data_IF_443488310335
#
_entry.id   IF_443488310335
#
_cell.length_a   1.000
_cell.length_b   1.000
_cell.length_c   1.000
_cell.angle_alpha   90.00
_cell.angle_beta   90.00
_cell.angle_gamma   90.00
#
_symmetry.space_group_name_H-M   'P 1'
#
loop_
_entity.id
_entity.type
_entity.pdbx_description
1 polymer ?
#
# COMPACT_ATOMS: atom_id res chain seq x y z
N UNK A 1 -32.23 -18.50 11.19
CA UNK A 1 -31.11 -18.20 12.21
C UNK A 1 -30.05 -18.91 12.27
N UNK A 2 -29.82 -20.00 12.09
CA UNK A 2 -28.62 -20.94 11.73
C UNK A 2 -27.56 -20.79 10.90
N UNK A 3 -27.76 -20.35 10.07
CA UNK A 3 -26.95 -19.51 8.70
C UNK A 3 -26.50 -18.04 9.15
N UNK A 4 -27.37 -17.85 9.71
CA UNK A 4 -26.47 -16.15 10.63
C UNK A 4 -25.59 -16.27 11.33
N UNK A 5 -26.40 -17.40 12.25
CA UNK A 5 -25.12 -17.24 13.72
C UNK A 5 -23.75 -17.99 13.37
N UNK A 6 -24.05 -18.53 12.27
CA UNK A 6 -22.86 -19.55 11.18
C UNK A 6 -21.81 -18.58 10.84
N UNK A 7 -22.36 -17.82 10.06
CA UNK A 7 -21.49 -16.73 9.46
C UNK A 7 -20.97 -15.61 10.31
N UNK A 8 -21.83 -15.72 11.57
CA UNK A 8 -20.98 -14.51 12.90
C UNK A 8 -20.15 -15.12 13.39
N UNK A 9 -20.04 -16.48 13.36
CA UNK A 9 -18.84 -17.74 14.34
C UNK A 9 -17.76 -17.89 12.94
N UNK A 10 -18.20 -17.42 11.89
CA UNK A 10 -17.33 -17.71 10.82
C UNK A 10 -16.54 -16.37 10.64
N UNK A 11 -16.83 -15.14 10.61
CA UNK A 11 -16.39 -13.89 10.59
C UNK A 11 -15.74 -13.68 11.51
N UNK A 12 -15.95 -14.32 13.40
CA UNK A 12 -15.38 -14.40 14.16
C UNK A 12 -13.78 -15.14 13.99
N UNK A 13 -13.93 -16.24 13.92
CA UNK A 13 -12.93 -17.09 13.78
C UNK A 13 -11.75 -16.43 12.73
N UNK A 14 -11.90 -15.68 11.62
CA UNK A 14 -11.30 -15.24 10.43
C UNK A 14 -10.77 -13.87 11.30
N UNK A 15 -11.16 -13.32 12.44
CA UNK A 15 -10.76 -12.10 13.09
C UNK A 15 -9.61 -11.81 14.01
N UNK A 16 -9.58 -13.22 14.73
CA UNK A 16 -8.99 -13.88 15.66
C UNK A 16 -7.59 -14.23 14.94
N UNK A 17 -7.89 -15.22 14.05
CA UNK A 17 -6.80 -15.76 13.38
C UNK A 17 -5.85 -14.32 12.35
N UNK A 18 -6.76 -13.54 11.66
CA UNK A 18 -5.62 -12.14 11.06
C UNK A 18 -5.66 -11.31 12.34
N UNK A 19 -6.08 -11.23 13.50
CA UNK A 19 -5.48 -10.19 14.64
C UNK A 19 -4.30 -11.05 15.41
N UNK A 20 -4.01 -12.62 14.90
CA UNK A 20 -3.18 -13.52 15.95
C UNK A 20 -2.21 -14.24 14.66
N UNK A 21 -2.04 -13.90 13.78
CA UNK A 21 -1.05 -14.08 12.98
C UNK A 21 0.08 -12.87 12.60
N UNK A 22 1.20 -13.65 12.75
CA UNK A 22 2.60 -12.48 13.19
C UNK A 22 3.92 -13.16 11.70
N UNK A 23 3.76 -12.22 11.13
CA UNK A 23 5.11 -12.55 9.68
C UNK A 23 6.41 -12.89 10.51
N UNK A 24 7.40 -13.86 9.98
CA UNK A 24 8.22 -13.87 10.17
C UNK A 24 9.14 -13.53 8.65
N UNK A 25 10.61 -12.95 8.85
CA UNK A 25 11.28 -13.13 7.87
C UNK A 25 11.18 -14.72 7.16
N UNK A 26 11.45 -14.55 6.13
CA UNK A 26 11.66 -15.61 5.33
C UNK A 26 13.12 -16.65 5.64
N UNK A 27 13.21 -17.52 6.25
CA UNK A 27 14.37 -18.13 6.55
C UNK A 27 15.58 -18.79 5.57
N UNK A 28 15.08 -18.78 4.09
CA UNK A 28 15.45 -18.85 3.21
C UNK A 28 16.26 -17.42 2.13
N UNK A 29 17.61 -17.87 2.54
CA UNK A 29 18.76 -16.58 2.17
C UNK A 29 18.32 -16.39 0.38
N UNK A 30 18.19 -17.16 -0.10
CA UNK A 30 17.80 -16.90 -1.60
C UNK A 30 16.48 -16.46 -2.10
N UNK A 31 15.55 -16.41 -1.11
CA UNK A 31 14.30 -15.68 -1.37
C UNK A 31 14.53 -13.93 -0.34
N UNK A 32 15.40 -13.80 0.52
CA UNK A 32 15.06 -12.89 1.55
C UNK A 32 15.47 -11.41 0.77
N UNK A 33 15.86 -11.09 -0.40
CA UNK A 33 16.03 -10.19 -0.73
C UNK A 33 15.41 -10.16 -2.27
N UNK A 34 14.24 -8.80 -2.12
CA UNK A 34 13.42 -8.47 -3.34
C UNK A 34 14.76 -7.37 -4.24
N UNK A 35 14.86 -7.92 -5.13
CA UNK A 35 16.18 -6.89 -6.26
C UNK A 35 14.64 -5.91 -7.07
N UNK A 36 15.20 -4.85 -7.70
CA UNK A 36 14.69 -3.72 -8.66
C UNK A 36 14.88 -4.73 -10.18
N UNK A 37 14.26 -5.23 -10.73
CA UNK A 37 14.17 -5.58 -12.03
C UNK A 37 14.23 -4.79 -12.98
N UNK A 38 14.57 -5.28 -14.44
CA UNK A 38 14.38 -4.36 -15.53
C UNK A 38 13.05 -3.85 -16.09
N UNK A 39 12.99 -2.51 -16.13
CA UNK A 39 11.73 -2.24 -16.67
C UNK A 39 11.36 -2.05 -17.81
N UNK A 40 10.16 -2.94 -18.23
CA UNK A 40 9.29 -3.40 -19.46
C UNK A 40 8.42 -2.37 -19.67
N UNK A 41 8.31 -0.89 -20.84
CA UNK A 41 7.54 -0.20 -20.64
C UNK A 41 6.03 -0.65 -21.46
N UNK A 42 4.89 -0.45 -21.35
CA UNK A 42 3.58 -0.97 -22.13
C UNK A 42 3.68 0.17 -23.27
N UNK A 43 3.94 1.14 -23.35
CA UNK A 43 4.01 2.06 -24.52
C UNK A 43 5.06 3.01 -24.39
N UNK A 44 4.91 3.74 -25.99
CA UNK A 44 6.02 5.14 -26.12
C UNK A 44 6.30 5.84 -25.78
N UNK A 45 5.11 6.43 -25.11
CA UNK A 45 5.06 7.76 -24.47
C UNK A 45 5.51 7.61 -22.69
N UNK A 46 6.46 8.27 -22.51
CA UNK A 46 7.85 8.76 -21.51
C UNK A 46 7.43 9.44 -20.89
N UNK A 47 7.50 9.04 -19.30
CA UNK A 47 7.36 10.43 -18.20
C UNK A 47 8.88 10.28 -17.73
N UNK A 48 9.48 11.77 -17.28
CA UNK A 48 11.04 10.88 -16.69
C UNK A 48 10.72 11.84 -15.71
N UNK A 49 11.16 11.12 -14.77
CA UNK A 49 11.34 10.98 -13.36
C UNK A 49 13.20 11.16 -12.19
N UNK A 50 12.89 11.56 -11.66
CA UNK A 50 14.37 12.00 -11.25
C UNK A 50 14.85 11.04 -9.73
N UNK A 51 13.94 10.94 -9.07
CA UNK A 51 13.86 9.80 -7.71
C UNK A 51 13.60 8.83 -7.90
N UNK A 52 12.97 8.40 -9.10
CA UNK A 52 12.54 6.36 -9.73
C UNK A 52 13.66 5.74 -9.53
N UNK A 53 13.89 4.88 -9.27
CA UNK A 53 14.76 3.63 -9.75
C UNK A 53 14.97 3.52 -11.00
N UNK A 54 13.75 3.36 -11.69
CA UNK A 54 13.89 3.98 -13.46
C UNK A 54 13.94 5.11 -13.69
N UNK A 55 14.82 5.70 -14.52
CA UNK A 55 14.58 7.27 -15.07
C UNK A 55 13.24 7.12 -15.69
N UNK A 56 12.55 6.33 -16.44
CA UNK A 56 10.96 6.94 -16.97
C UNK A 56 10.51 5.55 -16.51
N UNK A 57 8.74 5.90 -16.80
CA UNK A 57 7.88 5.18 -16.85
C UNK A 57 6.99 5.45 -18.48
N UNK A 58 6.30 4.48 -18.59
CA UNK A 58 5.15 4.83 -19.77
C UNK A 58 4.07 5.35 -19.28
N UNK A 59 3.54 6.15 -19.87
CA UNK A 59 2.27 6.57 -18.98
C UNK A 59 1.03 5.89 -19.51
N UNK A 60 1.19 4.63 -20.27
CA UNK A 60 0.27 4.02 -19.95
C UNK A 60 0.36 3.08 -18.69
N UNK A 61 1.68 2.85 -18.25
CA UNK A 61 1.70 2.29 -16.87
C UNK A 61 1.58 2.93 -15.45
N UNK A 62 0.58 4.11 -15.76
CA UNK A 62 0.45 4.56 -14.30
C UNK A 62 -1.23 5.29 -15.20
N UNK A 63 -2.09 4.85 -14.29
CA UNK A 63 -3.15 5.53 -14.21
C UNK A 63 -3.52 7.00 -13.28
N UNK A 64 -4.29 7.41 -13.77
CA UNK A 64 -4.91 9.19 -13.30
C UNK A 64 -3.97 9.29 -11.99
N UNK A 65 -4.58 8.56 -10.90
CA UNK A 65 -4.04 8.95 -9.62
C UNK A 65 -3.14 8.13 -9.41
N UNK A 66 -2.33 7.17 -9.72
CA UNK A 66 -1.19 6.66 -9.63
C UNK A 66 0.20 7.96 -10.30
N UNK A 67 -0.47 8.40 -11.38
CA UNK A 67 0.65 9.55 -11.96
C UNK A 67 0.71 10.56 -11.01
N UNK A 68 -0.64 11.03 -10.69
CA UNK A 68 -0.40 12.52 -9.72
C UNK A 68 0.50 11.91 -8.33
N UNK A 69 0.08 10.76 -8.01
CA UNK A 69 1.34 10.60 -7.13
C UNK A 69 2.24 10.25 -7.47
N UNK A 70 2.69 9.84 -8.28
CA UNK A 70 4.26 9.70 -8.84
C UNK A 70 4.64 11.19 -9.28
N UNK A 71 3.99 11.79 -9.17
CA UNK A 71 4.57 13.21 -9.86
C UNK A 71 5.13 14.13 -8.43
N UNK A 72 4.04 13.62 -7.83
CA UNK A 72 4.09 14.22 -5.62
C UNK A 72 5.28 13.55 -5.60
N UNK A 73 5.31 12.66 -5.45
CA UNK A 73 6.55 11.42 -4.60
C UNK A 73 7.68 11.91 -5.68
N UNK A 74 8.02 11.99 -7.16
CA UNK A 74 9.05 12.28 -7.19
C UNK A 74 9.56 13.72 -6.87
N UNK A 75 8.75 14.77 -6.82
CA UNK A 75 9.16 16.43 -6.42
C UNK A 75 9.47 16.76 -5.14
N UNK A 76 8.90 15.56 -4.15
CA UNK A 76 9.49 15.47 -2.57
C UNK A 76 10.92 15.19 -2.51
N UNK A 77 11.80 15.00 -3.69
CA UNK A 77 12.96 15.25 -3.74
C UNK A 77 13.73 14.25 -2.51
N UNK A 78 12.80 13.27 -1.73
CA UNK A 78 13.17 12.53 -0.51
C UNK A 78 13.23 10.86 -1.29
N UNK A 79 14.69 10.41 -0.79
CA UNK A 79 14.67 8.48 -1.03
C UNK A 79 14.83 8.62 -2.41
N UNK A 80 14.42 7.53 -2.74
CA UNK A 80 14.45 6.44 -3.95
C UNK A 80 12.88 5.49 -3.96
N UNK A 81 12.27 5.78 -4.94
CA UNK A 81 10.82 5.25 -5.22
C UNK A 81 11.21 3.98 -6.72
N UNK A 82 10.19 3.18 -6.99
CA UNK A 82 10.05 2.29 -7.86
C UNK A 82 8.10 2.10 -7.98
N UNK A 83 8.03 2.09 -8.90
CA UNK A 83 6.41 1.44 -9.37
C UNK A 83 6.46 -0.01 -9.30
N UNK A 84 5.76 -0.72 -8.72
CA UNK A 84 5.96 -2.42 -8.51
C UNK A 84 4.54 -2.78 -9.28
N UNK A 85 5.33 -3.60 -9.87
CA UNK A 85 4.40 -4.45 -11.04
C UNK A 85 3.39 -5.76 -10.44
N UNK A 86 1.95 -5.53 -10.75
CA UNK A 86 1.10 -6.60 -10.20
C UNK A 86 1.13 -7.62 -10.62
N UNK A 87 2.74 -8.43 -10.96
CA UNK A 87 3.01 -9.60 -11.57
C UNK A 87 3.95 -10.53 -10.31
N UNK A 88 3.81 -11.85 -10.61
CA UNK A 88 4.77 -12.22 -9.50
C UNK A 88 5.63 -12.54 -9.81
N UNK A 89 6.65 -12.36 -11.39
CA UNK A 89 7.70 -12.78 -11.65
C UNK A 89 8.54 -11.21 -11.39
N UNK A 90 8.02 -9.76 -11.17
CA UNK A 90 8.64 -8.83 -11.28
C UNK A 90 8.75 -7.99 -10.05
N UNK A 91 7.28 -8.27 -9.75
CA UNK A 91 6.48 -7.16 -8.57
C UNK A 91 7.17 -8.11 -7.27
N UNK A 92 6.54 -6.80 -6.33
CA UNK A 92 7.21 -6.91 -5.03
C UNK A 92 5.36 -7.18 -4.71
N UNK A 93 5.35 -8.76 -3.83
CA UNK A 93 3.82 -9.35 -3.49
C UNK A 93 4.28 -9.86 -2.10
N UNK A 94 3.71 -8.95 -1.34
CA UNK A 94 3.11 -9.49 0.35
C UNK A 94 2.28 -10.23 0.37
N UNK A 95 2.69 -11.00 0.64
CA UNK A 95 1.80 -12.74 1.65
C UNK A 95 0.57 -11.99 2.16
N UNK A 96 -0.80 -12.57 2.08
CA UNK A 96 -2.21 -11.93 2.92
C UNK A 96 -1.96 -13.21 3.75
N UNK A 97 -2.94 -13.28 5.46
CA UNK A 97 -2.96 -13.87 5.94
C UNK A 97 -3.97 -14.60 5.70
N UNK A 98 -5.05 -14.22 4.88
CA UNK A 98 -5.99 -14.83 4.39
C UNK A 98 -6.45 -13.92 3.31
N UNK A 99 -7.25 -15.58 2.13
CA UNK A 99 -7.50 -15.18 0.97
C UNK A 99 -8.32 -13.88 0.88
N UNK A 100 -8.20 -12.75 -0.03
CA UNK A 100 -9.10 -11.53 -0.21
C UNK A 100 -9.05 -12.03 -1.83
N UNK A 101 -10.34 -12.01 -2.33
CA UNK A 101 -11.00 -12.30 -3.62
C UNK A 101 -10.30 -13.25 -4.44
N UNK A 102 -9.75 -14.49 -4.09
CA UNK A 102 -8.99 -15.02 -4.29
C UNK A 102 -7.37 -15.33 -4.29
N UNK A 103 -7.06 -14.06 -4.31
CA UNK A 103 -5.58 -13.82 -3.94
C UNK A 103 -4.98 -13.76 -3.35
N UNK A 104 -3.97 -14.41 -2.43
CA UNK A 104 -2.84 -15.00 -1.78
C UNK A 104 -1.78 -14.17 -1.42
N UNK A 105 -1.56 -12.81 -1.99
CA UNK A 105 -0.75 -12.30 -2.33
C UNK A 105 -0.96 -10.50 -2.88
N UNK A 106 -0.72 -9.20 -1.74
CA UNK A 106 -0.30 -7.91 -2.27
C UNK A 106 0.52 -7.87 -3.09
N UNK A 107 0.25 -7.07 -3.94
CA UNK A 107 1.17 -6.13 -4.79
C UNK A 107 0.83 -4.43 -4.61
N UNK A 108 1.51 -3.91 -3.92
CA UNK A 108 1.47 -2.46 -3.58
C UNK A 108 1.74 -1.88 -5.39
N UNK A 109 1.38 -0.37 -5.42
CA UNK A 109 1.65 0.19 -6.71
C UNK A 109 2.99 0.74 -6.60
N UNK A 110 3.67 0.90 -5.52
CA UNK A 110 4.77 1.50 -5.43
C UNK A 110 5.67 1.07 -4.22
N UNK A 111 6.85 1.25 -4.32
CA UNK A 111 7.53 1.03 -2.97
C UNK A 111 8.83 2.54 -2.94
N UNK A 112 9.08 2.51 -1.47
CA UNK A 112 9.52 3.85 -1.15
C UNK A 112 10.46 4.11 -0.35
N UNK A 113 11.38 3.95 -0.70
CA UNK A 113 12.66 4.30 0.45
C UNK A 113 12.98 5.29 0.72
N UNK A 114 12.65 5.92 1.75
CA UNK A 114 12.56 7.31 2.09
C UNK A 114 14.31 7.44 3.05
N UNK A 115 14.86 6.10 3.95
CA UNK A 115 16.08 6.43 4.34
C UNK A 115 16.54 4.92 4.66
N UNK A 116 17.74 5.16 4.73
CA UNK A 116 18.46 3.67 5.89
C UNK A 116 17.35 2.56 6.87
N UNK A 117 16.72 1.79 6.10
CA UNK A 117 15.93 1.04 7.26
C UNK A 117 14.32 1.65 7.09
N UNK A 118 13.25 2.51 6.37
CA UNK A 118 12.38 3.04 6.15
C UNK A 118 11.64 3.01 4.83
N UNK A 119 11.04 1.91 4.54
CA UNK A 119 10.57 1.50 3.08
C UNK A 119 8.87 1.48 3.38
N UNK A 120 8.42 2.21 2.46
CA UNK A 120 6.91 2.01 2.33
C UNK A 120 6.59 1.47 1.23
N UNK A 121 6.00 0.06 1.40
CA UNK A 121 4.61 -0.64 0.68
C UNK A 121 3.72 0.50 0.15
N UNK A 122 2.88 1.04 -1.00
CA UNK A 122 1.81 2.51 -1.12
C UNK A 122 0.93 1.77 -2.12
N UNK A 123 -0.25 1.62 -1.75
CA UNK A 123 -0.83 1.18 -2.76
C UNK A 123 -2.17 2.48 -2.67
N UNK A 124 -2.35 3.12 -4.33
CA UNK A 124 -2.92 4.55 -4.60
C UNK A 124 -4.53 3.51 -5.06
N UNK A 125 -5.71 4.34 -4.28
CA UNK A 125 -6.56 3.01 -4.13
C UNK A 125 -7.38 4.49 -4.44
N UNK A 126 -8.87 3.95 -5.17
CA UNK A 126 -10.46 4.51 -5.20
C UNK A 126 -11.36 3.94 -3.67
N UNK A 127 -11.84 4.58 -3.67
CA UNK A 127 -12.98 4.07 -2.46
C UNK A 127 -13.35 3.10 -2.26
N UNK A 128 -14.04 2.36 -3.75
CA UNK A 128 -14.98 1.17 -4.03
C UNK A 128 -14.23 -0.18 -2.98
N UNK A 129 -12.52 0.36 -2.58
CA UNK A 129 -11.88 -0.84 -2.16
C UNK A 129 -11.52 -1.27 -0.55
N UNK A 130 -12.10 -0.04 -0.22
CA UNK A 130 -11.49 0.49 1.08
C UNK A 130 -12.07 -0.94 2.03
N UNK A 131 -13.51 -1.06 2.14
CA UNK A 131 -13.70 -2.39 3.43
C UNK A 131 -13.06 -3.96 2.77
N UNK A 132 -13.00 -3.78 1.89
CA UNK A 132 -11.87 -5.60 1.59
C UNK A 132 -10.86 -4.77 1.46
N UNK A 133 -10.05 -3.86 0.98
CA UNK A 133 -8.44 -3.82 1.46
C UNK A 133 -8.41 -3.42 2.97
N UNK A 134 -9.05 -3.14 3.29
CA UNK A 134 -8.28 -2.73 4.94
C UNK A 134 -8.75 -3.69 5.80
N UNK A 135 -9.96 -4.80 5.63
CA UNK A 135 -9.86 -5.81 6.55
C UNK A 135 -8.86 -6.87 5.65
N UNK A 136 -8.62 -7.19 4.99
CA UNK A 136 -7.57 -7.91 4.77
C UNK A 136 -6.17 -7.56 4.19
N UNK A 137 -5.75 -6.47 3.88
CA UNK A 137 -4.38 -5.27 3.18
C UNK A 137 -4.03 -4.85 3.93
N UNK A 138 -4.17 -4.30 5.34
CA UNK A 138 -3.67 -3.70 6.50
C UNK A 138 -3.03 -4.40 7.28
N UNK A 139 -2.22 -5.42 7.04
CA UNK A 139 -1.25 -6.05 7.30
C UNK A 139 -0.11 -4.87 8.32
N UNK A 140 -0.11 -4.95 9.24
CA UNK A 140 1.13 -3.99 9.95
C UNK A 140 2.30 -5.25 9.94
N UNK A 141 3.21 -4.40 9.00
CA UNK A 141 4.77 -5.11 8.46
C UNK A 141 5.42 -4.34 9.01
N UNK A 142 6.35 -4.40 9.54
CA UNK A 142 7.94 -3.32 10.28
C UNK A 142 8.51 -3.57 8.70
N UNK A 143 8.38 -4.09 7.86
CA UNK A 143 9.33 -3.93 6.37
C UNK A 143 8.99 -4.74 5.63
N UNK A 144 8.63 -4.27 4.35
CA UNK A 144 8.70 -2.46 4.24
C UNK A 144 7.25 -2.24 5.03
N UNK A 145 6.36 -1.21 5.59
CA UNK A 145 5.74 -0.32 6.22
C UNK A 145 4.82 -0.17 4.77
N UNK A 146 3.17 -0.66 5.24
CA UNK A 146 1.76 -0.92 4.06
C UNK A 146 1.17 0.91 5.01
N UNK A 147 1.23 1.24 3.95
CA UNK A 147 0.08 2.81 3.55
C UNK A 147 -0.36 3.05 2.54
N UNK A 148 -1.77 3.16 2.76
CA UNK A 148 -2.91 2.72 1.21
C UNK A 148 -3.34 4.40 1.44
N UNK A 149 -3.43 5.34 0.08
CA UNK A 149 -3.87 6.39 -0.20
C UNK A 149 -4.87 6.58 -1.13
N UNK A 150 -5.70 7.27 -0.35
CA UNK A 150 -7.13 6.89 -0.81
C UNK A 150 -7.63 8.82 -1.64
N UNK A 151 -8.08 8.84 -2.69
CA UNK A 151 -8.58 9.92 -3.53
C UNK A 151 -9.45 10.29 -2.94
N UNK A 152 -9.96 11.84 -2.15
CA UNK A 152 -10.82 12.11 -1.81
C UNK A 152 -10.31 11.82 -0.03
N UNK A 153 -11.21 12.82 0.82
CA UNK A 153 -11.65 12.89 2.28
C UNK A 153 -12.63 11.31 2.94
N UNK A 154 -12.06 10.35 2.99
CA UNK A 154 -12.93 9.26 3.44
C UNK A 154 -12.96 9.19 5.25
N UNK A 155 -13.74 8.84 5.67
CA UNK A 155 -14.44 8.57 7.17
C UNK A 155 -14.18 7.20 7.03
N UNK A 156 -13.16 6.43 7.64
CA UNK A 156 -12.87 4.95 7.54
C UNK A 156 -14.23 3.98 8.66
N UNK A 157 -14.75 5.16 9.86
CA UNK A 157 -15.83 4.66 10.44
C UNK A 157 -16.66 4.57 9.99
N UNK A 158 -17.50 5.37 9.14
CA UNK A 158 -19.01 5.63 8.71
C UNK A 158 -18.23 4.51 7.08
N UNK A 159 -17.11 4.51 6.42
CA UNK A 159 -17.40 4.02 5.54
C UNK A 159 -17.61 5.08 4.05
N UNK A 160 -17.60 6.27 4.61
CA UNK A 160 -18.40 7.85 3.94
C UNK A 160 -17.48 8.84 3.69
N UNK A 161 -17.66 9.35 2.37
CA UNK A 161 -16.69 10.13 1.75
C UNK A 161 -17.47 11.40 1.72
N UNK A 162 -16.64 12.51 2.72
CA UNK A 162 -16.90 13.34 3.48
C UNK A 162 -16.68 15.04 1.57
N UNK A 163 -15.35 14.47 1.43
CA UNK A 163 -15.22 14.96 0.09
C UNK A 163 -14.70 14.32 -1.01
N UNK A 164 -14.92 14.77 -2.19
CA UNK A 164 -13.86 14.06 -3.27
C UNK A 164 -12.32 14.77 -4.00
N UNK A 165 -12.42 16.18 -3.45
CA UNK A 165 -10.93 16.25 -3.25
C UNK A 165 -10.03 16.32 -2.11
N UNK A 166 -8.93 16.19 -2.52
CA UNK A 166 -8.29 15.73 -1.44
C UNK A 166 -7.96 14.24 -1.45
N UNK A 167 -7.25 13.82 -0.27
CA UNK A 167 -6.25 12.29 -0.06
C UNK A 167 -6.79 11.90 1.23
N UNK A 168 -6.68 10.60 1.52
CA UNK A 168 -6.81 10.24 2.82
C UNK A 168 -5.36 9.09 2.71
N UNK A 169 -5.14 9.05 3.92
CA UNK A 169 -4.01 8.52 3.91
C UNK A 169 -4.14 7.57 5.29
N UNK A 170 -4.14 5.49 5.14
CA UNK A 170 -4.43 5.29 6.00
C UNK A 170 -3.35 4.29 6.38
N UNK A 171 -2.98 4.16 7.59
CA UNK A 171 -1.41 3.22 7.96
C UNK A 171 -1.92 1.84 8.82
N UNK A 172 -1.26 0.77 8.19
CA UNK A 172 -1.58 -0.12 9.09
C UNK A 172 -0.67 -0.38 10.31
N UNK A 173 -1.20 -0.25 11.35
CA UNK A 173 -0.78 -0.30 13.13
C UNK A 173 -0.81 -1.79 13.96
N UNK A 174 0.13 -2.39 13.97
CA UNK A 174 -0.27 -3.53 15.07
C UNK A 174 -1.21 -3.52 15.70
N UNK A 175 -2.67 -4.31 16.15
CA UNK A 175 -2.89 -4.05 17.21
C UNK A 175 -3.86 -2.60 17.28
N UNK A 176 -3.87 -2.17 16.47
CA UNK A 176 -4.81 -0.62 16.59
C UNK A 176 -5.55 -0.95 15.24
N UNK A 177 -7.08 -0.37 15.76
CA UNK A 177 -7.97 -0.36 15.00
C UNK A 177 -7.32 1.00 13.61
N UNK A 178 -7.51 0.59 12.21
CA UNK A 178 -7.02 1.48 11.41
C UNK A 178 -7.75 3.00 11.44
N UNK A 179 -6.69 4.17 11.16
CA UNK A 179 -7.51 5.88 11.01
C UNK A 179 -6.86 5.80 9.71
N UNK A 180 -7.96 6.66 9.54
CA UNK A 180 -7.53 8.11 8.04
C UNK A 180 -7.41 8.88 8.53
N UNK A 181 -6.37 9.32 8.42
CA UNK A 181 -5.68 11.22 8.16
C UNK A 181 -5.96 11.49 6.73
N UNK A 182 -6.46 12.42 7.02
CA UNK A 182 -7.29 13.74 5.84
C UNK A 182 -6.41 14.65 5.03
N UNK A 183 -5.71 14.78 3.99
CA UNK A 183 -4.67 15.40 3.33
C UNK A 183 -5.73 16.21 2.05
N UNK A 184 -5.61 17.66 2.44
CA UNK A 184 -6.14 18.27 0.89
C UNK A 184 -5.04 18.26 -0.46
N UNK A 185 -3.64 17.84 -0.27
CA UNK A 185 -3.09 17.87 -0.90
C UNK A 185 -2.04 16.94 -0.67
N UNK A 186 -1.39 16.39 -1.92
CA UNK A 186 -0.38 15.01 -1.86
C UNK A 186 0.80 15.44 -1.08
N UNK A 187 1.52 16.60 -1.33
CA UNK A 187 3.00 16.56 -0.52
C UNK A 187 2.93 16.67 0.74
N UNK A 188 1.59 17.21 1.13
CA UNK A 188 1.63 17.04 2.37
C UNK A 188 1.32 15.91 3.13
N UNK A 189 0.53 15.04 3.09
CA UNK A 189 0.34 13.69 3.13
C UNK A 189 1.71 12.82 2.52
N UNK A 190 2.72 13.35 1.40
CA UNK A 190 4.14 12.18 1.39
C UNK A 190 5.09 12.81 2.53
N UNK A 191 4.84 14.06 2.98
CA UNK A 191 6.00 14.65 4.13
C UNK A 191 5.52 14.16 5.33
N UNK A 192 4.28 13.65 5.40
CA UNK A 192 3.72 12.82 6.85
C UNK A 192 4.30 11.32 6.90
N UNK A 193 4.25 10.47 5.51
CA UNK A 193 5.19 9.25 5.26
C UNK A 193 6.58 9.61 5.07
N UNK A 194 7.16 10.96 4.96
CA UNK A 194 8.60 10.60 4.80
C UNK A 194 9.20 10.83 6.67
N UNK A 195 8.23 11.75 7.41
CA UNK A 195 8.42 11.85 8.82
C UNK A 195 8.05 10.74 10.07
N UNK A 196 7.82 9.91 9.27
CA UNK A 196 6.95 9.19 10.32
C UNK A 196 7.94 8.15 11.02
N UNK A 197 9.52 8.67 10.75
CA UNK A 197 10.57 8.26 11.59
C UNK A 197 10.02 7.63 13.26
N UNK A 198 10.01 6.48 13.38
CA UNK A 198 9.51 5.68 14.48
C UNK A 198 8.76 4.60 14.60
N UNK A 199 9.26 3.69 15.56
CA UNK A 199 9.04 1.96 15.79
C UNK A 199 7.52 2.38 15.97
N UNK A 200 6.50 1.55 15.93
CA UNK A 200 5.27 1.66 16.13
C UNK A 200 5.93 1.15 17.62
N UNK A 201 4.88 2.19 18.83
CA UNK A 201 4.71 1.39 20.08
C UNK A 201 4.54 0.18 20.38
#
# INVERSE_FOLDING_TARGET
>A
MAQTELKVLGDRVVEMYETGVEYQDDPDPDTATFTVGEYRPRGKDMAAFKRAAHGEYSTNDLNNDEREFAVALDALNVGVWVRNPATAAQGFGIPLPAKVDESTKFYPDFLWWVDEGLCWAIDTTGKHLLNAKVRGKLIALDHPRVALVVRGHVDLTTNTLSSKSGWTLVRARPNVTASGEVFDELPSLLERLATATGSPP
#
